data_IF_833957958061
#
_entry.id   IF_833957958061
#
_cell.length_a   1.000
_cell.length_b   1.000
_cell.length_c   1.000
_cell.angle_alpha   90.00
_cell.angle_beta   90.00
_cell.angle_gamma   90.00
#
_symmetry.space_group_name_H-M   'P 1'
#
loop_
_entity.id
_entity.type
_entity.pdbx_description
1 polymer ?
#
# COMPACT_ATOMS: atom_id res chain seq x y z
N UNK A 1 -21.56 8.34 11.80
CA UNK A 1 -20.96 9.59 11.65
C UNK A 1 -19.55 9.05 11.32
N UNK A 2 -19.26 9.02 10.36
CA UNK A 2 -17.81 9.08 9.97
C UNK A 2 -17.20 10.42 9.82
N UNK A 3 -16.23 10.44 10.46
CA UNK A 3 -14.81 11.79 10.87
C UNK A 3 -14.75 12.29 9.31
N UNK A 4 -14.74 11.61 8.72
CA UNK A 4 -13.76 12.06 7.10
C UNK A 4 -12.85 11.60 7.56
N UNK A 5 -11.32 13.43 7.12
CA UNK A 5 -10.24 12.62 7.49
C UNK A 5 -9.40 13.43 8.74
N UNK A 6 -8.75 12.26 9.13
CA UNK A 6 -7.81 12.68 10.25
C UNK A 6 -6.40 12.93 10.24
N UNK A 7 -5.62 13.88 10.34
CA UNK A 7 -4.43 13.57 9.93
C UNK A 7 -3.61 13.56 11.30
N UNK A 8 -2.65 12.71 11.78
CA UNK A 8 -1.60 12.52 12.61
C UNK A 8 -0.89 12.48 12.76
N UNK A 9 0.41 14.02 13.31
CA UNK A 9 1.57 13.75 13.23
C UNK A 9 1.82 13.74 14.45
N UNK A 10 3.48 13.33 14.56
CA UNK A 10 4.11 13.22 16.12
C UNK A 10 5.36 13.04 15.81
N UNK A 11 5.89 13.41 16.55
CA UNK A 11 7.68 14.00 16.89
C UNK A 11 7.66 12.63 18.16
N UNK A 12 7.87 11.65 18.32
CA UNK A 12 8.26 10.53 19.21
C UNK A 12 9.28 9.62 19.05
N UNK A 13 10.04 10.12 20.31
CA UNK A 13 10.96 9.23 20.93
C UNK A 13 11.16 8.83 21.84
N UNK A 14 11.12 7.24 21.55
CA UNK A 14 10.65 6.59 23.41
C UNK A 14 9.41 6.14 23.49
N UNK A 15 9.06 5.97 24.89
CA UNK A 15 8.14 5.56 25.68
C UNK A 15 6.45 6.09 24.63
N UNK A 16 6.34 7.32 24.35
CA UNK A 16 5.35 7.70 24.03
C UNK A 16 4.35 6.32 22.67
N UNK A 17 5.61 5.76 22.34
CA UNK A 17 4.83 4.26 21.57
C UNK A 17 3.33 3.96 21.74
N UNK A 18 3.34 4.02 23.21
CA UNK A 18 2.24 2.99 24.00
C UNK A 18 1.06 3.38 24.14
N UNK A 19 1.55 4.59 24.49
CA UNK A 19 0.17 5.71 24.45
C UNK A 19 -0.51 6.06 22.82
N UNK A 20 0.77 5.94 21.71
CA UNK A 20 0.00 5.88 20.49
C UNK A 20 -1.10 5.44 20.03
N UNK A 21 -0.28 3.69 20.37
CA UNK A 21 -1.44 2.87 20.05
C UNK A 21 -2.50 2.59 20.35
N UNK A 22 -2.30 3.11 21.77
CA UNK A 22 -3.67 3.32 22.88
C UNK A 22 -4.91 4.13 21.89
N UNK A 23 -3.98 5.43 21.78
CA UNK A 23 -5.38 6.32 20.76
C UNK A 23 -5.55 6.25 19.76
N UNK A 24 -4.68 5.09 18.64
CA UNK A 24 -5.35 4.88 17.58
C UNK A 24 -6.45 4.06 18.05
N UNK A 25 -6.48 3.05 19.09
CA UNK A 25 -7.88 2.38 18.57
C UNK A 25 -9.21 2.85 19.49
N UNK A 26 -8.79 4.15 19.63
CA UNK A 26 -10.14 5.00 19.54
C UNK A 26 -10.66 5.29 18.85
N UNK A 27 -10.19 5.74 17.27
CA UNK A 27 -10.67 6.36 16.10
C UNK A 27 -11.06 5.47 15.19
N UNK A 28 -12.30 5.11 15.45
CA UNK A 28 -13.02 3.82 14.93
C UNK A 28 -13.61 4.90 13.26
N UNK A 29 -14.26 4.14 12.45
CA UNK A 29 -14.92 5.23 11.27
C UNK A 29 -14.42 6.34 10.71
N UNK A 30 -13.23 6.34 11.10
CA UNK A 30 -12.44 7.10 10.10
C UNK A 30 -12.33 7.22 8.68
N UNK A 31 -12.67 8.15 7.71
CA UNK A 31 -12.81 7.67 6.26
C UNK A 31 -11.03 7.46 5.84
N UNK A 32 -10.67 8.62 5.94
CA UNK A 32 -8.86 9.00 5.57
C UNK A 32 -8.20 9.25 6.91
N UNK A 33 -6.92 8.27 7.48
CA UNK A 33 -6.60 8.36 8.54
C UNK A 33 -4.97 8.43 7.72
N UNK A 34 -4.57 9.53 8.45
CA UNK A 34 -3.05 9.39 7.70
C UNK A 34 -1.92 10.11 8.77
N UNK A 35 -1.13 8.57 9.09
CA UNK A 35 -0.39 8.98 9.91
C UNK A 35 1.32 9.27 9.78
N UNK A 36 1.54 9.95 10.49
CA UNK A 36 3.20 10.72 10.39
C UNK A 36 3.91 11.11 11.18
N UNK A 37 4.83 9.96 11.59
CA UNK A 37 6.07 9.80 12.38
C UNK A 37 7.52 10.88 11.97
N UNK A 38 7.86 11.78 12.35
CA UNK A 38 8.95 12.99 12.42
C UNK A 38 10.33 12.16 12.92
N UNK A 39 10.23 10.84 13.92
CA UNK A 39 11.27 10.24 14.22
C UNK A 39 11.53 9.13 13.30
N UNK A 40 12.89 8.95 13.27
CA UNK A 40 13.12 7.81 12.17
C UNK A 40 13.12 6.45 12.44
N UNK A 41 12.38 6.26 13.70
CA UNK A 41 12.00 4.56 13.98
C UNK A 41 10.70 4.72 14.66
N UNK A 42 9.50 4.37 13.66
CA UNK A 42 8.03 3.95 14.43
C UNK A 42 7.69 2.56 13.61
N UNK A 43 7.83 1.36 14.72
CA UNK A 43 7.30 0.51 14.35
C UNK A 43 5.52 -0.19 14.45
N UNK A 44 5.24 0.12 13.35
CA UNK A 44 3.94 -0.97 13.61
C UNK A 44 3.46 -1.98 13.42
N UNK A 45 3.33 -2.68 13.96
CA UNK A 45 3.06 -4.03 14.37
C UNK A 45 2.12 -4.99 13.50
N UNK A 46 2.01 -5.93 13.04
CA UNK A 46 1.04 -6.58 12.58
C UNK A 46 -0.30 -6.47 12.71
N UNK A 47 -0.81 -6.66 14.43
CA UNK A 47 -1.62 -7.04 14.66
C UNK A 47 -2.42 -5.24 14.83
N UNK A 48 -1.62 -4.24 15.37
CA UNK A 48 -1.71 -2.50 15.41
C UNK A 48 -1.87 -2.37 13.75
N UNK A 49 -1.52 -2.67 12.51
CA UNK A 49 -1.82 -2.70 11.35
C UNK A 49 -3.23 -3.22 10.69
N UNK A 50 -3.22 -4.34 11.17
CA UNK A 50 -4.59 -4.77 10.96
C UNK A 50 -5.76 -4.67 11.93
N UNK A 51 -6.03 -3.79 12.66
CA UNK A 51 -7.00 -2.97 13.55
C UNK A 51 -6.88 -1.57 12.75
N UNK A 52 -5.80 -1.04 12.34
CA UNK A 52 -6.03 0.29 11.70
C UNK A 52 -6.77 -0.02 10.08
N UNK A 53 -6.71 -1.07 9.91
CA UNK A 53 -6.79 -1.30 8.05
C UNK A 53 -8.58 -1.73 8.09
N UNK A 54 -8.95 -2.17 9.57
CA UNK A 54 -9.94 -2.19 9.83
C UNK A 54 -11.11 -1.29 10.27
N UNK A 55 -10.14 0.26 10.48
CA UNK A 55 -10.49 1.37 11.07
C UNK A 55 -11.09 1.84 10.23
N UNK A 56 -10.91 2.02 9.20
CA UNK A 56 -11.20 3.18 8.28
C UNK A 56 -10.64 2.72 6.47
N UNK A 57 -11.46 3.48 5.71
CA UNK A 57 -11.18 3.34 4.29
C UNK A 57 -9.67 3.43 3.61
N UNK A 58 -9.59 5.17 4.23
CA UNK A 58 -7.45 5.01 3.45
C UNK A 58 -6.65 4.98 4.55
N UNK A 59 -5.74 4.30 4.44
CA UNK A 59 -4.48 4.20 5.35
C UNK A 59 -3.87 5.01 4.92
N UNK A 60 -2.80 5.77 5.34
CA UNK A 60 -1.68 6.33 4.96
C UNK A 60 -0.47 6.63 5.62
N UNK A 61 0.75 5.86 5.57
CA UNK A 61 1.86 5.38 7.10
C UNK A 61 2.70 6.34 6.22
N UNK A 62 2.97 7.81 6.99
CA UNK A 62 4.18 8.47 6.15
C UNK A 62 5.09 8.57 7.25
N UNK A 63 6.41 8.36 6.14
CA UNK A 63 8.08 8.43 7.26
C UNK A 63 7.92 7.99 8.36
N UNK A 64 7.05 6.67 8.44
CA UNK A 64 6.92 5.42 8.56
C UNK A 64 7.93 4.53 8.83
N UNK A 65 8.65 4.09 9.20
CA UNK A 65 9.53 2.69 8.80
C UNK A 65 8.88 1.61 9.83
N UNK A 66 8.67 0.78 8.05
CA UNK A 66 7.03 -0.32 8.74
C UNK A 66 8.11 -1.43 8.88
N UNK A 67 9.15 -1.97 9.83
CA UNK A 67 10.05 -2.92 9.80
C UNK A 67 9.82 -4.33 10.49
N UNK A 68 8.13 -4.09 10.59
CA UNK A 68 7.61 -5.10 10.90
C UNK A 68 5.65 -5.42 10.85
N UNK A 69 5.65 -4.92 9.64
CA UNK A 69 4.52 -5.89 9.04
C UNK A 69 4.90 -6.37 8.50
N UNK A 70 4.78 -7.79 8.51
CA UNK A 70 4.99 -9.26 7.38
C UNK A 70 3.91 -9.22 6.56
N UNK A 71 4.69 -10.06 5.19
CA UNK A 71 3.78 -9.58 3.67
C UNK A 71 2.74 -10.80 4.41
N UNK A 72 2.93 -11.55 4.84
CA UNK A 72 1.79 -12.70 5.39
C UNK A 72 -0.01 -11.31 6.06
N UNK A 73 0.75 -10.95 6.73
CA UNK A 73 -0.17 -9.47 7.58
C UNK A 73 -0.84 -8.88 6.12
N UNK A 74 0.03 -8.46 5.04
CA UNK A 74 -0.08 -7.73 4.19
C UNK A 74 -0.90 -8.05 3.27
N UNK A 75 -0.51 -9.53 2.40
CA UNK A 75 -1.63 -10.51 2.05
C UNK A 75 -2.96 -10.59 2.73
N UNK A 76 -2.98 -11.04 3.81
CA UNK A 76 -4.14 -10.82 4.48
C UNK A 76 -5.09 -9.67 4.00
N UNK A 77 -4.19 -8.88 4.50
CA UNK A 77 -5.01 -6.94 4.16
C UNK A 77 -5.97 -7.27 2.85
N UNK A 78 -4.73 -7.32 1.79
CA UNK A 78 -5.03 -7.82 0.59
C UNK A 78 -6.65 -8.51 0.02
N UNK A 79 -6.27 -9.66 0.67
CA UNK A 79 -7.28 -10.87 0.71
C UNK A 79 -8.85 -10.26 1.39
N UNK A 80 -8.65 -9.27 2.31
CA UNK A 80 -9.89 -8.97 3.28
C UNK A 80 -10.38 -7.51 2.82
N UNK A 81 -9.80 -7.08 1.77
CA UNK A 81 -10.32 -6.11 1.11
C UNK A 81 -10.90 -6.45 -0.56
N UNK A 82 -10.57 -7.43 -0.69
CA UNK A 82 -10.90 -7.94 -1.93
C UNK A 82 -12.46 -8.84 -2.00
N UNK A 83 -12.52 -9.26 -0.18
CA UNK A 83 -13.93 -9.99 -0.15
C UNK A 83 -14.18 -9.40 0.76
N UNK A 84 -14.51 -7.82 0.78
CA UNK A 84 -15.20 -6.76 1.29
C UNK A 84 -15.36 -7.39 2.68
N UNK A 85 -14.64 -7.63 3.95
CA UNK A 85 -14.73 -7.94 5.68
C UNK A 85 -13.98 -6.95 5.99
N UNK A 86 -13.06 -5.96 5.38
CA UNK A 86 -12.60 -4.67 5.65
C UNK A 86 -13.14 -3.55 4.83
N UNK A 87 -13.11 -2.12 5.47
CA UNK A 87 -13.24 -1.20 4.89
C UNK A 87 -11.94 -0.24 4.09
N UNK A 88 -11.14 -0.62 4.38
CA UNK A 88 -9.79 -0.49 3.81
C UNK A 88 -9.89 -0.56 2.13
N UNK A 89 -9.55 0.52 1.71
CA UNK A 89 -9.55 0.73 -0.25
C UNK A 89 -8.10 1.09 -0.48
N UNK A 90 -7.90 2.40 -0.02
CA UNK A 90 -6.09 2.34 -0.07
C UNK A 90 -5.49 1.90 1.31
N UNK A 91 -4.26 2.02 0.75
CA UNK A 91 -3.24 1.60 1.44
C UNK A 91 -2.40 2.31 1.26
N UNK A 92 -1.51 3.49 1.60
CA UNK A 92 -0.02 3.77 1.22
C UNK A 92 0.85 4.08 2.17
N UNK A 93 2.00 3.39 2.01
CA UNK A 93 3.41 3.59 2.92
C UNK A 93 4.37 3.64 2.04
N UNK A 94 5.79 4.35 2.75
CA UNK A 94 6.97 3.74 2.12
C UNK A 94 8.06 2.92 2.78
N UNK A 95 7.84 2.00 1.77
CA UNK A 95 8.22 0.39 2.36
C UNK A 95 9.58 0.12 1.84
N UNK A 96 10.36 -0.82 2.11
CA UNK A 96 11.56 -1.61 1.50
C UNK A 96 10.91 -2.32 -0.23
N UNK A 97 12.00 -2.01 -0.95
CA UNK A 97 11.83 -2.81 -2.08
C UNK A 97 11.44 -4.43 -1.70
N UNK A 98 12.15 -4.78 -0.41
CA UNK A 98 12.16 -6.52 -0.22
C UNK A 98 10.67 -6.80 0.09
N UNK A 99 10.02 -5.94 0.80
CA UNK A 99 8.41 -6.54 1.40
C UNK A 99 7.43 -6.27 -0.20
N UNK A 100 7.62 -5.49 -1.02
CA UNK A 100 6.49 -5.50 -2.14
C UNK A 100 7.12 -6.52 -3.32
N UNK A 101 8.38 -7.02 -3.20
CA UNK A 101 8.76 -8.32 -4.06
C UNK A 101 8.00 -9.45 -3.32
N UNK A 102 8.49 -9.29 -2.35
CA UNK A 102 7.83 -10.72 -1.39
C UNK A 102 6.28 -10.51 -1.55
N UNK A 103 5.78 -9.59 -1.17
CA UNK A 103 4.33 -9.37 -1.55
C UNK A 103 3.80 -9.36 -2.81
N UNK A 104 4.19 -9.39 -4.23
CA UNK A 104 4.00 -10.00 -5.33
C UNK A 104 4.36 -11.26 -5.84
N UNK A 105 5.22 -11.80 -5.07
CA UNK A 105 5.19 -13.13 -5.13
C UNK A 105 4.47 -13.82 -4.53
N UNK A 106 3.61 -13.38 -3.45
CA UNK A 106 2.38 -13.86 -2.72
C UNK A 106 2.02 -13.97 -3.31
N UNK A 107 1.02 -12.67 -4.00
CA UNK A 107 -0.11 -13.18 -4.85
C UNK A 107 -0.16 -13.41 -6.68
N UNK A 108 1.30 -14.24 -6.90
CA UNK A 108 1.76 -14.68 -7.84
C UNK A 108 1.91 -13.90 -8.94
N UNK A 109 2.64 -12.82 -8.65
CA UNK A 109 3.42 -11.85 -9.80
C UNK A 109 5.14 -11.59 -9.14
N UNK A 110 5.18 -12.46 -10.33
CA UNK A 110 7.11 -11.94 -10.13
C UNK A 110 7.66 -10.98 -11.07
N UNK A 111 8.51 -10.09 -10.68
CA UNK A 111 9.60 -9.50 -11.19
C UNK A 111 10.76 -10.06 -11.98
N UNK A 112 11.31 -10.18 -13.18
CA UNK A 112 12.01 -10.41 -13.40
C UNK A 112 12.72 -9.20 -14.11
N UNK A 113 13.37 -8.91 -14.17
CA UNK A 113 14.38 -7.78 -14.95
C UNK A 113 13.33 -6.27 -15.15
N UNK A 114 13.05 -6.59 -16.49
CA UNK A 114 11.84 -5.09 -16.95
C UNK A 114 10.98 -5.96 -17.41
N UNK A 115 10.66 -6.91 -16.69
CA UNK A 115 9.04 -7.67 -17.34
C UNK A 115 8.43 -8.36 -16.03
N UNK A 116 7.12 -8.65 -15.77
CA UNK A 116 6.55 -9.06 -15.18
C UNK A 116 6.36 -10.38 -15.77
N UNK A 117 5.97 -11.56 -14.77
CA UNK A 117 5.44 -13.18 -14.83
C UNK A 117 4.31 -12.95 -13.76
N UNK A 118 3.07 -14.08 -14.49
CA UNK A 118 1.79 -14.02 -13.66
C UNK A 118 1.14 -15.33 -13.73
N UNK A 119 0.65 -15.90 -13.03
CA UNK A 119 -0.46 -17.01 -12.73
C UNK A 119 -1.86 -16.43 -13.48
N UNK A 120 -2.07 -14.90 -13.47
CA UNK A 120 -3.13 -14.70 -13.68
C UNK A 120 -3.27 -13.50 -14.64
N UNK A 121 -4.32 -12.92 -15.41
CA UNK A 121 -4.59 -12.05 -15.93
C UNK A 121 -4.05 -10.48 -15.32
N UNK A 122 -2.64 -10.06 -15.50
CA UNK A 122 -2.40 -8.70 -15.16
C UNK A 122 -2.18 -7.66 -15.76
N UNK A 123 -2.22 -6.60 -16.05
CA UNK A 123 -2.26 -5.57 -16.81
C UNK A 123 -0.44 -4.76 -15.82
N UNK A 124 0.26 -4.33 -16.28
CA UNK A 124 1.90 -3.80 -15.96
C UNK A 124 1.90 -2.71 -17.07
N UNK A 125 2.49 -1.26 -16.44
CA UNK A 125 2.31 -0.27 -16.67
C UNK A 125 3.76 0.27 -16.03
N UNK A 126 4.50 1.04 -16.75
CA UNK A 126 5.60 1.69 -16.35
C UNK A 126 5.16 3.41 -16.29
N UNK A 127 5.74 4.54 -15.51
CA UNK A 127 5.75 5.76 -15.88
C UNK A 127 7.19 6.63 -15.29
N UNK A 128 7.80 7.33 -16.00
CA UNK A 128 8.61 8.08 -15.65
C UNK A 128 8.26 9.20 -14.94
N UNK A 129 8.90 9.85 -14.30
CA UNK A 129 8.46 11.34 -13.37
C UNK A 129 9.92 11.47 -12.63
N UNK A 130 9.90 12.94 -12.96
CA UNK A 130 11.29 13.52 -12.52
C UNK A 130 12.61 12.31 -11.93
N UNK A 131 13.13 11.63 -12.92
CA UNK A 131 14.08 10.88 -12.95
C UNK A 131 13.72 9.58 -12.08
N UNK A 132 12.89 9.19 -11.32
CA UNK A 132 11.57 8.17 -11.24
C UNK A 132 11.22 7.19 -11.63
N UNK A 133 11.32 5.98 -11.80
CA UNK A 133 10.31 4.57 -12.43
C UNK A 133 9.51 4.84 -11.06
N UNK A 134 8.41 4.70 -11.98
CA UNK A 134 7.09 3.84 -11.14
C UNK A 134 6.36 2.79 -11.79
N UNK A 135 6.28 1.83 -11.38
CA UNK A 135 5.68 0.58 -11.73
C UNK A 135 4.16 0.71 -11.15
N UNK A 136 3.10 0.20 -12.11
CA UNK A 136 1.73 -0.19 -11.77
C UNK A 136 1.30 -1.69 -12.29
N UNK A 137 0.69 -1.61 -11.72
CA UNK A 137 -0.09 -3.48 -11.60
C UNK A 137 -1.48 -3.44 -11.47
N UNK A 138 -2.14 -3.82 -12.65
CA UNK A 138 -3.85 -3.41 -12.07
C UNK A 138 -4.01 -5.00 -12.42
N UNK A 139 -4.50 -5.76 -11.16
CA UNK A 139 -4.63 -7.06 -10.64
C UNK A 139 -6.17 -6.98 -10.60
N UNK A 140 -7.29 -7.25 -11.41
CA UNK A 140 -8.71 -7.13 -11.12
C UNK A 140 -8.93 -6.10 -10.96
N UNK A 141 -9.69 -5.04 -9.91
CA UNK A 141 -10.07 -3.82 -9.54
C UNK A 141 -9.08 -3.51 -8.74
N UNK A 142 -7.98 -4.44 -8.14
CA UNK A 142 -6.38 -3.34 -7.65
C UNK A 142 -5.78 -3.10 -8.45
N UNK A 143 -5.27 -1.87 -8.22
CA UNK A 143 -3.90 -1.18 -8.22
C UNK A 143 -2.68 -1.31 -7.13
N UNK A 144 -1.59 -1.86 -7.80
CA UNK A 144 -0.69 -1.66 -6.80
C UNK A 144 0.19 -1.06 -7.94
N UNK A 145 0.74 0.02 -6.99
CA UNK A 145 1.78 0.90 -7.14
C UNK A 145 2.66 0.97 -6.66
N UNK A 146 4.24 1.28 -6.87
CA UNK A 146 5.54 1.53 -5.95
C UNK A 146 6.70 2.06 -6.67
N UNK A 147 7.43 2.35 -6.26
CA UNK A 147 8.36 3.57 -7.00
C UNK A 147 9.78 2.81 -6.66
N UNK A 148 10.73 3.03 -7.73
CA UNK A 148 11.80 1.90 -7.65
C UNK A 148 13.00 3.45 -7.66
N UNK A 149 12.94 3.93 -6.17
CA UNK A 149 14.10 4.93 -6.05
C UNK A 149 15.20 4.88 -5.95
N UNK A 150 16.64 5.72 -5.95
CA UNK A 150 17.60 5.33 -5.71
C UNK A 150 18.17 5.54 -4.59
N UNK A 151 17.36 6.50 -3.92
CA UNK A 151 17.86 6.97 -2.52
C UNK A 151 17.06 6.24 -1.57
N UNK A 152 16.26 4.72 -1.84
CA UNK A 152 15.79 3.96 -0.54
C UNK A 152 14.39 4.28 0.07
N UNK A 153 13.53 5.38 -0.34
CA UNK A 153 12.23 5.85 0.03
C UNK A 153 10.93 5.19 -1.26
N UNK A 154 11.09 3.77 -1.38
CA UNK A 154 10.47 3.49 -2.32
C UNK A 154 8.65 3.26 -1.83
N UNK A 155 8.29 4.24 -2.32
CA UNK A 155 6.65 4.29 -1.98
C UNK A 155 5.59 3.13 -2.53
N UNK A 156 4.86 2.16 -1.23
CA UNK A 156 4.45 1.34 -2.04
C UNK A 156 2.39 1.87 -1.96
N UNK A 157 1.40 1.36 -2.74
CA UNK A 157 0.25 1.93 -2.63
C UNK A 157 -0.54 0.70 -3.53
N UNK A 158 -1.45 0.40 -2.48
CA UNK A 158 -1.95 -0.70 -2.67
C UNK A 158 -3.74 -0.34 -2.91
N UNK A 159 -4.55 -0.21 -3.55
CA UNK A 159 -5.35 0.81 -3.97
C UNK A 159 -6.30 -0.60 -4.33
N UNK A 160 -7.97 -0.54 -3.85
CA UNK A 160 -9.26 -1.47 -4.51
C UNK A 160 -9.96 -0.42 -5.42
N UNK A 161 -9.90 -0.38 -6.25
CA UNK A 161 -11.27 0.41 -7.17
C UNK A 161 -12.86 -0.15 -6.98
N UNK A 162 -13.67 0.91 -6.78
CA UNK A 162 -14.81 0.71 -6.49
C UNK A 162 -15.58 0.16 -7.31
N UNK A 163 -15.35 0.42 -8.50
CA UNK A 163 -16.35 0.38 -9.99
C UNK A 163 -15.12 0.34 -11.41
N UNK A 164 -15.65 0.32 -12.26
CA UNK A 164 -14.67 0.10 -13.53
C UNK A 164 -14.80 0.88 -14.32
N UNK A 165 -15.63 2.60 -13.75
CA UNK A 165 -15.26 4.15 -14.22
C UNK A 165 -13.58 4.26 -13.40
N UNK A 166 -13.54 4.09 -11.90
CA UNK A 166 -12.21 4.66 -11.59
C UNK A 166 -10.89 3.80 -11.85
N UNK A 167 -11.21 2.49 -12.27
CA UNK A 167 -10.14 1.71 -12.39
C UNK A 167 -9.92 1.83 -14.23
N UNK A 168 -10.73 2.22 -14.70
CA UNK A 168 -10.43 3.15 -16.34
C UNK A 168 -9.78 4.30 -16.51
N UNK A 169 -10.26 4.95 -15.55
CA UNK A 169 -9.68 6.63 -15.04
C UNK A 169 -7.93 6.11 -14.72
N UNK A 170 -7.95 5.26 -14.00
CA UNK A 170 -6.53 5.10 -13.84
C UNK A 170 -5.42 4.64 -14.45
N UNK A 171 -6.22 3.48 -15.78
CA UNK A 171 -5.74 3.37 -16.50
C UNK A 171 -5.08 3.90 -17.63
N UNK A 172 -6.31 5.32 -17.89
CA UNK A 172 -6.30 5.97 -19.05
C UNK A 172 -4.91 7.36 -18.47
N UNK A 173 -4.75 7.09 -16.93
CA UNK A 173 -3.31 7.84 -16.63
C UNK A 173 -2.36 8.42 -18.02
N UNK A 174 -2.03 9.47 -17.88
CA UNK A 174 -0.98 10.43 -18.63
C UNK A 174 0.35 9.75 -18.36
N UNK A 175 1.26 9.03 -19.65
CA UNK A 175 2.53 8.99 -19.93
C UNK A 175 2.66 7.35 -19.03
N UNK A 176 1.25 6.59 -19.45
CA UNK A 176 2.02 4.88 -18.80
C UNK A 176 2.23 4.09 -19.76
N UNK A 177 3.50 3.23 -19.86
CA UNK A 177 3.72 2.44 -20.99
C UNK A 177 4.12 1.33 -20.23
N UNK A 178 3.08 0.10 -20.90
CA UNK A 178 2.76 -1.01 -20.97
C UNK A 178 3.78 -1.75 -20.66
N UNK A 179 4.04 -2.31 -19.82
CA UNK A 179 4.78 -3.69 -19.86
C UNK A 179 4.48 -4.66 -20.16
N UNK A 180 5.34 -5.69 -20.64
CA UNK A 180 4.92 -6.82 -21.45
C UNK A 180 4.58 -7.98 -19.69
N UNK A 181 3.98 -8.25 -19.41
CA UNK A 181 3.61 -9.43 -18.73
C UNK A 181 3.84 -11.07 -19.45
N UNK A 182 4.02 -11.70 -18.82
CA UNK A 182 4.43 -13.25 -19.31
C UNK A 182 3.43 -14.49 -18.58
N UNK A 183 2.62 -15.18 -18.86
CA UNK A 183 1.27 -15.71 -18.16
C UNK A 183 1.96 -17.42 -17.88
N UNK A 184 2.68 -17.67 -16.93
CA UNK A 184 3.16 -18.45 -16.04
C UNK A 184 2.03 -19.70 -16.68
N UNK A 185 2.36 -21.17 -16.59
CA UNK A 185 1.36 -22.18 -17.04
C UNK A 185 0.65 -22.47 -15.89
#
# INVERSE_FOLDING_TARGET
ATIGSLNISFYAEGAIYREFANIIKEFKNVDKLTLKCMANVYYLHDAQFLELAQSCRELCLSHMRINRITVDTLHRVYQNMSDGSIKLRRFETVEGRDMVQQFLGRIGIYSIALYFTSYRNVEAYRKVENGETRYIIFDGNFEINFTRSNNGNDNFLLKLHENNESLEDAKGGFGLIPIRVERLP
#
